data_IF_293482397186
#
_entry.id   IF_293482397186
#
_cell.length_a   1.000
_cell.length_b   1.000
_cell.length_c   1.000
_cell.angle_alpha   90.00
_cell.angle_beta   90.00
_cell.angle_gamma   90.00
#
_symmetry.space_group_name_H-M   'P 1'
#
loop_
_entity.id
_entity.type
_entity.pdbx_description
1 polymer ?
#
# COMPACT_ATOMS: atom_id res chain seq x y z
N UNK A 1 -11.46 -54.47 54.84
CA UNK A 1 -10.77 -54.55 53.77
C UNK A 1 -11.33 -54.71 52.45
N UNK A 2 -11.52 -54.17 51.85
CA UNK A 2 -10.72 -54.53 50.15
C UNK A 2 -11.24 -53.34 49.37
N UNK A 3 -10.17 -52.15 48.65
CA UNK A 3 -10.19 -51.50 48.03
C UNK A 3 -10.07 -51.68 46.28
N UNK A 4 -11.24 -52.19 45.62
CA UNK A 4 -11.29 -52.42 44.29
C UNK A 4 -10.52 -51.37 43.35
N UNK A 5 -8.95 -51.20 43.09
CA UNK A 5 -8.71 -50.17 41.94
C UNK A 5 -9.09 -50.77 40.82
N UNK A 6 -9.84 -50.39 40.26
CA UNK A 6 -9.90 -50.36 38.78
C UNK A 6 -8.72 -50.34 37.70
N UNK A 7 -8.67 -51.04 36.85
CA UNK A 7 -7.44 -50.29 36.38
C UNK A 7 -7.84 -50.26 34.99
N UNK A 8 -7.61 -48.54 34.94
CA UNK A 8 -8.03 -48.13 33.55
C UNK A 8 -6.81 -48.16 32.47
N UNK A 9 -7.62 -49.10 31.23
CA UNK A 9 -6.42 -49.28 29.99
C UNK A 9 -6.58 -48.26 29.17
N UNK A 10 -5.00 -47.75 29.30
CA UNK A 10 -4.46 -46.93 28.66
C UNK A 10 -3.91 -47.00 27.36
N UNK A 11 -5.21 -47.27 26.57
CA UNK A 11 -4.85 -47.29 24.80
C UNK A 11 -5.37 -46.69 23.83
N UNK A 12 -6.23 -45.71 24.69
CA UNK A 12 -7.12 -44.82 23.13
C UNK A 12 -6.15 -43.45 23.14
N UNK A 13 -5.42 -42.91 24.30
CA UNK A 13 -4.80 -42.06 23.96
C UNK A 13 -3.68 -41.68 23.07
N UNK A 14 -3.07 -42.78 22.72
CA UNK A 14 -2.25 -42.84 21.43
C UNK A 14 -2.92 -42.63 20.19
N UNK A 15 -3.94 -43.30 19.59
CA UNK A 15 -4.92 -43.00 19.14
C UNK A 15 -5.72 -41.59 18.54
N UNK A 16 -5.93 -41.21 19.70
CA UNK A 16 -6.59 -39.84 19.96
C UNK A 16 -5.66 -38.86 19.74
N UNK A 17 -4.61 -38.68 20.02
CA UNK A 17 -3.27 -38.48 19.77
C UNK A 17 -2.66 -37.97 18.04
N UNK A 18 -3.01 -38.94 17.57
CA UNK A 18 -2.82 -39.12 16.15
C UNK A 18 -3.99 -38.77 15.33
N UNK A 19 -4.93 -39.02 15.91
CA UNK A 19 -6.13 -38.16 15.40
C UNK A 19 -6.27 -36.85 15.37
N UNK A 20 -6.14 -36.16 16.52
CA UNK A 20 -5.71 -34.82 16.98
C UNK A 20 -4.43 -34.13 16.23
N UNK A 21 -3.81 -34.90 15.44
CA UNK A 21 -2.53 -34.26 14.78
C UNK A 21 -2.97 -34.00 13.93
N UNK A 22 -3.70 -34.95 13.49
CA UNK A 22 -3.83 -34.94 11.60
C UNK A 22 -4.87 -33.57 11.66
N UNK A 23 -5.56 -33.90 12.38
CA UNK A 23 -6.92 -32.59 12.48
C UNK A 23 -6.23 -31.14 12.11
N UNK A 24 -4.83 -31.04 13.34
CA UNK A 24 -3.88 -29.78 13.32
C UNK A 24 -3.58 -29.67 11.91
N UNK A 25 -3.10 -30.65 11.40
CA UNK A 25 -2.09 -30.40 9.82
C UNK A 25 -2.95 -30.15 8.92
N UNK A 26 -4.53 -30.62 8.85
CA UNK A 26 -5.52 -30.23 8.15
C UNK A 26 -5.81 -28.63 8.32
N UNK A 27 -6.51 -28.36 9.18
CA UNK A 27 -6.15 -27.03 9.70
C UNK A 27 -5.25 -26.14 9.39
N UNK A 28 -3.94 -26.37 9.72
CA UNK A 28 -3.04 -25.87 9.21
C UNK A 28 -2.54 -25.19 8.10
N UNK A 29 -2.78 -26.56 6.96
CA UNK A 29 -3.12 -26.41 5.59
C UNK A 29 -3.60 -25.33 5.15
N UNK A 30 -4.85 -25.78 5.67
CA UNK A 30 -6.14 -24.96 4.87
C UNK A 30 -5.80 -23.16 5.24
N UNK A 31 -5.45 -22.90 6.44
CA UNK A 31 -5.07 -21.80 6.98
C UNK A 31 -4.10 -20.91 6.03
N UNK A 32 -3.21 -21.50 5.84
CA UNK A 32 -2.16 -20.64 4.62
C UNK A 32 -2.59 -20.93 3.17
N UNK A 33 -3.32 -21.15 2.94
CA UNK A 33 -4.27 -21.26 1.70
C UNK A 33 -4.94 -19.78 1.52
N UNK A 34 -5.34 -19.70 2.74
CA UNK A 34 -6.70 -18.40 3.03
C UNK A 34 -5.75 -16.75 2.89
N UNK A 35 -4.55 -17.13 4.04
CA UNK A 35 -3.98 -16.29 4.05
C UNK A 35 -3.22 -15.07 2.98
N UNK A 36 -3.48 -15.54 2.04
CA UNK A 36 -2.85 -14.79 0.78
C UNK A 36 -2.75 -13.64 0.52
N UNK A 37 -2.00 -12.56 1.63
CA UNK A 37 -2.37 -11.25 1.51
C UNK A 37 -2.66 -10.40 -0.25
N UNK A 38 -4.01 -9.58 -0.09
CA UNK A 38 -4.65 -9.72 -1.00
C UNK A 38 -3.43 -8.42 -1.79
N UNK A 39 -2.55 -8.12 -2.95
CA UNK A 39 -1.62 -7.23 -3.13
C UNK A 39 -2.28 -6.11 -3.08
N UNK A 40 -3.71 -5.62 -3.16
CA UNK A 40 -4.20 -4.36 -3.42
C UNK A 40 -4.38 -3.38 -2.18
N UNK A 41 -4.20 -4.42 -0.94
CA UNK A 41 -4.22 -4.04 0.50
C UNK A 41 -2.79 -3.45 0.84
N UNK A 42 -1.60 -4.09 0.03
CA UNK A 42 -0.57 -3.44 0.41
C UNK A 42 -0.40 -1.50 -0.37
N UNK A 43 -0.96 -1.75 -1.70
CA UNK A 43 -0.90 -0.46 -2.63
C UNK A 43 -1.69 0.28 -2.27
N UNK A 44 -2.80 -0.21 -1.27
CA UNK A 44 -3.58 0.72 -0.54
C UNK A 44 -3.15 1.52 0.68
N UNK A 45 -2.35 0.51 1.94
CA UNK A 45 -1.89 1.00 2.96
C UNK A 45 -0.43 1.77 2.46
N UNK A 46 0.29 1.48 1.33
CA UNK A 46 1.03 2.31 1.20
C UNK A 46 1.24 3.42 0.56
N UNK A 47 0.33 3.67 -0.56
CA UNK A 47 -0.40 5.18 -0.61
C UNK A 47 -1.15 5.96 0.94
N UNK A 48 -1.64 5.19 1.54
CA UNK A 48 -2.50 6.23 2.74
C UNK A 48 -0.84 6.65 3.78
N UNK A 49 -0.26 5.66 3.81
CA UNK A 49 1.68 5.99 4.73
C UNK A 49 1.99 7.03 3.70
N UNK A 50 2.41 7.15 2.36
CA UNK A 50 3.00 8.10 1.21
C UNK A 50 1.99 9.46 1.62
N UNK A 51 0.85 9.46 1.66
CA UNK A 51 -0.29 10.41 1.88
C UNK A 51 0.03 11.45 3.06
N UNK A 52 0.02 10.31 4.37
CA UNK A 52 0.66 10.84 5.92
C UNK A 52 2.45 11.29 5.50
N UNK A 53 3.06 10.30 5.07
CA UNK A 53 4.43 11.53 5.02
C UNK A 53 4.58 12.61 4.14
N UNK A 54 3.77 12.62 3.11
CA UNK A 54 3.45 14.00 1.67
C UNK A 54 2.71 14.95 3.34
N UNK A 55 2.14 14.71 4.19
CA UNK A 55 1.25 15.87 4.84
C UNK A 55 2.05 16.53 6.42
N UNK A 56 3.27 15.39 6.62
CA UNK A 56 3.97 15.90 7.80
C UNK A 56 4.83 16.35 7.11
N UNK A 57 5.68 16.16 5.91
CA UNK A 57 6.57 17.21 5.41
C UNK A 57 6.09 18.39 5.25
N UNK A 58 4.81 18.52 4.46
CA UNK A 58 3.88 19.88 4.55
C UNK A 58 4.21 20.89 5.69
N UNK A 59 3.63 19.86 6.58
CA UNK A 59 3.94 20.70 8.06
C UNK A 59 5.00 20.73 8.81
N UNK A 60 6.34 20.04 8.33
CA UNK A 60 7.28 20.05 8.50
C UNK A 60 7.95 21.67 7.60
N UNK A 61 7.39 21.86 6.52
CA UNK A 61 7.85 23.24 5.77
C UNK A 61 7.36 24.03 6.55
N UNK A 62 6.51 24.14 7.00
CA UNK A 62 5.73 25.53 7.37
C UNK A 62 5.96 25.86 8.69
N UNK A 63 6.63 24.76 9.69
CA UNK A 63 6.66 24.77 10.94
C UNK A 63 8.86 25.68 11.42
N UNK A 64 9.14 24.95 9.71
CA UNK A 64 10.88 25.43 9.79
C UNK A 64 10.88 26.10 9.04
N UNK A 65 9.93 27.03 8.46
CA UNK A 65 9.82 27.87 7.03
C UNK A 65 10.83 27.65 6.10
N UNK A 66 11.47 26.34 5.89
CA UNK A 66 12.36 25.89 4.81
C UNK A 66 11.42 25.02 3.95
N UNK A 67 11.90 25.13 2.95
CA UNK A 67 11.09 24.29 1.59
C UNK A 67 12.12 22.83 2.06
N UNK A 68 10.93 21.68 1.82
CA UNK A 68 11.38 20.34 1.72
C UNK A 68 11.25 20.06 0.37
N UNK A 69 11.89 18.87 -0.15
CA UNK A 69 11.41 18.20 -1.07
C UNK A 69 11.14 16.64 -1.12
N UNK A 70 10.56 15.77 -1.63
CA UNK A 70 10.54 14.84 -1.84
C UNK A 70 10.89 13.93 -2.93
N UNK A 71 11.81 13.23 -3.53
CA UNK A 71 12.41 12.90 -4.83
C UNK A 71 12.37 11.13 -5.27
N UNK A 72 11.32 11.41 -6.33
CA UNK A 72 11.25 9.60 -6.74
C UNK A 72 12.24 9.14 -7.97
N UNK A 73 12.51 8.07 -7.60
CA UNK A 73 13.23 7.38 -8.66
C UNK A 73 12.21 5.82 -9.24
N UNK A 74 11.86 6.12 -10.48
CA UNK A 74 10.81 4.99 -10.61
C UNK A 74 11.22 3.80 -11.22
N UNK A 75 12.79 3.84 -11.63
CA UNK A 75 13.67 2.84 -11.99
C UNK A 75 14.00 1.92 -10.95
N UNK A 76 14.40 2.40 -9.62
CA UNK A 76 14.87 1.53 -8.27
C UNK A 76 13.62 1.26 -7.73
N UNK A 77 12.50 1.58 -7.82
CA UNK A 77 11.24 1.74 -6.96
C UNK A 77 11.64 2.36 -5.50
N UNK A 78 12.15 3.66 -5.52
CA UNK A 78 12.10 4.35 -4.17
C UNK A 78 11.94 5.70 -4.51
N UNK A 79 11.83 6.50 -3.07
CA UNK A 79 11.78 7.88 -2.85
C UNK A 79 12.70 8.39 -1.54
N UNK A 80 13.30 9.24 -1.93
CA UNK A 80 13.95 10.12 -1.20
C UNK A 80 13.47 11.35 -0.21
N UNK A 81 13.88 11.79 0.69
CA UNK A 81 13.87 12.82 1.53
C UNK A 81 14.34 13.05 2.78
N UNK A 82 15.37 14.02 2.74
CA UNK A 82 16.21 14.45 3.32
C UNK A 82 17.27 13.46 3.20
N UNK A 83 17.66 12.62 3.65
CA UNK A 83 18.90 11.85 3.78
C UNK A 83 18.77 9.97 4.07
N UNK A 84 17.09 9.78 3.64
CA UNK A 84 16.44 8.71 4.31
C UNK A 84 16.03 7.96 2.65
N UNK A 85 16.10 7.17 2.24
CA UNK A 85 15.88 6.39 1.11
C UNK A 85 14.92 5.24 1.66
N UNK A 86 13.32 5.59 0.93
CA UNK A 86 12.18 4.34 1.12
C UNK A 86 12.20 3.56 0.07
N UNK A 87 12.36 2.29 -0.06
CA UNK A 87 11.50 1.52 -1.16
C UNK A 87 10.34 0.90 -0.99
N UNK A 88 9.95 0.91 -2.12
CA UNK A 88 8.56 0.56 -2.40
C UNK A 88 8.60 -1.05 -1.98
N UNK A 89 7.38 -1.13 -1.20
CA UNK A 89 7.03 -2.71 -0.49
C UNK A 89 6.90 -3.60 -1.75
N UNK A 90 7.13 -4.73 -1.09
CA UNK A 90 6.85 -6.21 -2.49
C UNK A 90 5.95 -6.25 -2.57
N UNK A 91 4.95 -5.98 -4.15
CA UNK A 91 4.09 -5.71 -4.59
C UNK A 91 3.00 -4.60 -5.16
N UNK A 92 3.99 -3.73 -4.87
CA UNK A 92 3.70 -2.02 -5.54
C UNK A 92 5.09 -1.76 -6.48
N UNK A 93 4.18 -1.18 -7.58
CA UNK A 93 5.11 -0.77 -8.61
C UNK A 93 4.61 0.53 -9.08
N UNK A 94 5.20 1.84 -9.49
CA UNK A 94 4.94 3.10 -9.73
C UNK A 94 4.43 2.51 -11.38
N UNK A 95 3.85 3.22 -11.70
CA UNK A 95 2.49 3.12 -12.95
C UNK A 95 1.53 2.97 -13.03
N UNK A 96 0.60 2.67 -14.12
CA UNK A 96 -0.67 2.62 -14.16
C UNK A 96 -0.96 1.39 -15.07
N UNK A 97 -2.26 0.76 -15.10
CA UNK A 97 -2.86 -0.46 -16.05
C UNK A 97 -2.83 0.31 -17.52
N UNK A 98 -2.43 -0.16 -18.29
CA UNK A 98 -2.79 -0.34 -19.88
C UNK A 98 -3.82 0.60 -19.97
N UNK A 99 -4.66 2.00 -20.42
CA UNK A 99 -5.68 2.08 -21.17
C UNK A 99 -6.00 3.11 -20.27
N UNK A 100 -5.60 3.04 -18.48
CA UNK A 100 -5.96 3.77 -17.79
C UNK A 100 -5.68 5.65 -18.11
N UNK A 101 -6.41 6.37 -18.11
CA UNK A 101 -6.35 7.19 -17.81
C UNK A 101 -6.03 8.98 -17.14
N UNK A 102 -5.69 9.53 -16.89
CA UNK A 102 -4.94 10.35 -15.64
C UNK A 102 -6.88 11.37 -14.46
N UNK A 103 -6.52 10.77 -13.49
CA UNK A 103 -7.39 11.47 -12.41
C UNK A 103 -7.42 12.63 -12.60
N UNK A 104 -7.92 14.12 -11.96
CA UNK A 104 -9.87 14.25 -12.16
C UNK A 104 -10.39 14.76 -13.42
N UNK A 105 -9.24 15.16 -14.30
CA UNK A 105 -10.00 15.94 -15.67
C UNK A 105 -10.10 15.03 -16.88
N UNK A 106 -10.00 13.24 -17.26
CA UNK A 106 -10.53 13.16 -18.03
C UNK A 106 -9.64 13.12 -19.29
N UNK A 107 -8.36 13.21 -19.41
CA UNK A 107 -7.48 13.30 -20.13
C UNK A 107 -7.45 12.26 -21.08
N UNK A 108 -7.44 12.56 -22.61
CA UNK A 108 -7.98 11.98 -23.94
C UNK A 108 -6.67 10.90 -24.03
N UNK A 109 -5.61 10.78 -23.22
CA UNK A 109 -4.45 10.27 -23.02
C UNK A 109 -4.04 9.10 -22.12
N UNK A 110 -3.41 8.01 -22.16
CA UNK A 110 -2.76 7.16 -21.42
C UNK A 110 -2.02 7.70 -20.63
N UNK A 111 -1.79 7.19 -19.46
CA UNK A 111 -0.95 7.31 -18.55
C UNK A 111 0.45 6.95 -18.74
N UNK A 112 1.43 7.98 -19.45
CA UNK A 112 2.79 7.07 -19.96
C UNK A 112 3.65 7.44 -18.93
N UNK A 113 3.78 8.40 -17.65
CA UNK A 113 4.49 8.36 -16.86
C UNK A 113 3.93 8.38 -15.59
N UNK A 114 4.32 7.46 -14.55
CA UNK A 114 3.93 6.91 -12.96
C UNK A 114 3.95 7.88 -12.50
N UNK A 115 5.12 9.41 -12.50
CA UNK A 115 5.00 10.01 -11.70
C UNK A 115 4.57 11.64 -12.77
N UNK A 116 3.78 12.69 -12.22
CA UNK A 116 3.34 13.64 -13.24
C UNK A 116 4.00 15.14 -12.18
N UNK A 117 4.50 14.69 -11.39
CA UNK A 117 5.10 15.83 -10.57
C UNK A 117 6.49 16.14 -11.19
N UNK A 118 6.73 17.97 -11.68
CA UNK A 118 8.10 18.48 -12.15
C UNK A 118 9.08 18.32 -11.78
N UNK A 119 10.21 17.54 -12.47
CA UNK A 119 11.56 16.50 -11.85
C UNK A 119 11.44 15.12 -11.01
N UNK A 120 10.21 14.11 -10.89
CA UNK A 120 9.77 13.34 -10.39
C UNK A 120 10.05 13.76 -8.90
N UNK A 121 9.67 15.32 -8.22
CA UNK A 121 9.66 15.72 -7.14
C UNK A 121 8.51 16.19 -6.98
N UNK A 122 8.11 16.02 -5.49
CA UNK A 122 7.21 16.78 -4.99
C UNK A 122 8.07 18.04 -4.13
N UNK A 123 7.73 19.39 -4.21
CA UNK A 123 8.43 20.49 -3.49
C UNK A 123 7.77 20.77 -2.47
N UNK A 124 7.73 21.01 -0.92
CA UNK A 124 6.83 21.75 -0.09
C UNK A 124 7.21 23.08 -0.13
N UNK A 125 6.63 24.25 -0.36
CA UNK A 125 7.10 25.19 0.20
C UNK A 125 6.93 25.77 1.63
N UNK A 126 7.91 26.79 1.95
CA UNK A 126 7.51 26.94 3.39
C UNK A 126 5.91 27.61 3.87
N UNK A 127 5.54 28.22 2.80
CA UNK A 127 3.95 28.39 2.60
C UNK A 127 3.00 27.63 3.04
N UNK A 128 3.32 26.13 2.86
CA UNK A 128 2.33 25.10 3.18
C UNK A 128 1.98 24.34 1.85
N UNK A 129 2.31 25.34 0.38
CA UNK A 129 1.96 24.69 -0.89
C UNK A 129 2.93 23.54 -1.32
N UNK A 130 2.40 22.87 -2.07
CA UNK A 130 3.27 22.17 -3.25
C UNK A 130 3.23 22.00 -4.45
N UNK A 131 4.12 22.03 -5.13
CA UNK A 131 3.17 21.65 -6.31
C UNK A 131 2.62 20.87 -6.99
N UNK A 132 1.62 20.84 -8.13
CA UNK A 132 0.85 19.84 -8.75
C UNK A 132 1.32 18.93 -9.59
N UNK A 133 0.52 17.45 -9.09
CA UNK A 133 0.92 16.04 -9.82
C UNK A 133 0.42 15.18 -8.91
N UNK A 134 0.60 14.04 -10.08
CA UNK A 134 -0.27 12.52 -9.94
C UNK A 134 1.53 11.56 -9.64
N UNK A 135 1.14 10.73 -8.59
CA UNK A 135 2.02 9.49 -8.18
C UNK A 135 1.02 8.53 -8.20
N UNK A 136 1.01 7.41 -10.22
CA UNK A 136 0.39 6.37 -10.11
C UNK A 136 0.89 4.84 -9.47
N UNK A 137 0.45 4.15 -8.70
CA UNK A 137 1.06 2.95 -8.64
C UNK A 137 -0.06 1.87 -8.53
N UNK A 138 0.25 1.15 -9.14
CA UNK A 138 -0.43 -0.38 -9.31
C UNK A 138 0.11 -1.34 -8.29
N UNK A 139 -0.20 -2.71 -8.32
CA UNK A 139 0.03 -3.75 -8.01
C UNK A 139 0.97 -4.36 -8.95
N UNK A 140 1.79 -5.78 -8.08
CA UNK A 140 2.86 -5.83 -9.15
C UNK A 140 2.04 -7.00 -10.44
N UNK A 141 0.99 -7.67 -9.92
CA UNK A 141 -0.05 -8.32 -10.78
C UNK A 141 -0.57 -7.53 -12.00
N UNK A 142 -0.75 -6.03 -11.68
CA UNK A 142 -1.12 -5.26 -12.61
C UNK A 142 -2.29 -5.63 -13.01
N UNK A 143 -3.53 -5.67 -11.27
CA UNK A 143 -4.95 -5.82 -11.39
C UNK A 143 -5.83 -4.72 -10.64
N UNK A 144 -5.31 -3.47 -10.25
CA UNK A 144 -5.66 -2.38 -9.48
C UNK A 144 -4.85 -1.34 -9.82
N UNK A 145 -5.07 -0.14 -10.43
CA UNK A 145 -4.27 1.09 -10.55
C UNK A 145 -4.86 1.71 -9.52
N UNK A 146 -3.97 2.62 -8.51
CA UNK A 146 -4.50 3.64 -7.66
C UNK A 146 -3.32 5.27 -8.09
N UNK A 147 -4.02 6.36 -7.46
CA UNK A 147 -3.57 7.44 -8.15
C UNK A 147 -3.34 8.30 -6.65
N UNK A 148 -2.45 8.79 -6.50
CA UNK A 148 -2.61 10.08 -5.42
C UNK A 148 -1.84 11.35 -6.33
N UNK A 149 -2.97 12.36 -5.74
CA UNK A 149 -3.01 14.04 -6.75
C UNK A 149 -2.82 14.59 -6.20
N UNK A 150 -2.45 15.80 -6.47
CA UNK A 150 -2.19 17.17 -5.93
C UNK A 150 -2.79 17.78 -7.01
N UNK A 151 -4.05 19.08 -6.95
CA UNK A 151 -4.41 19.37 -8.28
C UNK A 151 -3.96 20.72 -8.07
N UNK A 152 -3.91 21.60 -8.83
CA UNK A 152 -3.50 22.90 -9.32
C UNK A 152 -4.23 23.63 -8.40
N UNK A 153 -3.88 24.44 -7.28
CA UNK A 153 -5.13 25.40 -6.33
C UNK A 153 -4.05 26.15 -5.38
N UNK A 154 -4.58 26.60 -4.92
CA UNK A 154 -4.05 27.69 -3.98
C UNK A 154 -3.77 27.06 -2.05
N UNK A 155 -5.00 25.60 -2.40
CA UNK A 155 -4.74 25.16 -1.22
C UNK A 155 -4.08 23.14 -1.74
N UNK A 156 -3.27 23.53 -1.59
CA UNK A 156 -2.40 21.98 -1.60
C UNK A 156 -3.38 20.57 -1.11
N UNK A 157 -4.22 20.36 -1.73
CA UNK A 157 -5.41 19.11 -1.25
C UNK A 157 -4.71 17.30 -1.56
N UNK A 158 -4.50 16.90 -1.13
CA UNK A 158 -3.65 15.45 -1.58
C UNK A 158 -5.14 14.41 -1.97
N UNK A 159 -5.19 14.12 -2.81
CA UNK A 159 -6.75 13.08 -2.77
C UNK A 159 -6.19 11.92 -3.36
N UNK A 160 -6.81 10.65 -2.76
CA UNK A 160 -6.65 9.10 -3.30
C UNK A 160 -7.66 9.61 -4.20
N UNK A 161 -7.13 8.16 -5.47
CA UNK A 161 -8.05 7.44 -6.24
C UNK A 161 -7.73 5.89 -6.42
N UNK A 162 -8.83 5.40 -6.56
CA UNK A 162 -8.52 4.02 -7.07
C UNK A 162 -9.36 3.95 -8.24
N UNK A 163 -8.66 3.23 -9.55
CA UNK A 163 -9.49 2.89 -10.53
C UNK A 163 -10.41 1.98 -10.96
N UNK A 164 -11.69 1.70 -11.07
CA UNK A 164 -12.57 0.96 -11.07
C UNK A 164 -13.32 1.05 -12.20
N UNK A 165 -13.64 0.22 -12.60
CA UNK A 165 -14.50 -0.02 -14.14
C UNK A 165 -14.98 0.99 -14.57
N UNK A 166 -13.51 1.41 -15.50
CA UNK A 166 -12.99 2.44 -16.13
C UNK A 166 -13.07 4.16 -15.75
N UNK A 167 -13.43 4.21 -14.48
CA UNK A 167 -13.71 5.52 -13.86
C UNK A 167 -12.14 5.58 -12.39
N UNK A 168 -12.17 7.10 -11.96
CA UNK A 168 -11.81 6.46 -10.44
C UNK A 168 -12.20 7.35 -9.39
N UNK A 169 -12.24 6.57 -8.33
CA UNK A 169 -13.17 6.13 -7.69
C UNK A 169 -12.35 7.36 -6.36
N UNK A 170 -12.85 8.46 -5.64
CA UNK A 170 -11.87 8.53 -4.64
C UNK A 170 -11.94 7.55 -3.38
N UNK A 171 -10.96 7.50 -2.76
CA UNK A 171 -10.76 6.86 -1.64
C UNK A 171 -10.38 7.78 -0.10
N UNK A 172 -11.47 7.88 0.48
CA UNK A 172 -11.66 8.62 1.90
C UNK A 172 -10.28 8.21 2.61
#
# INVERSE_FOLDING_TARGET
>A
MMNQQVKHCSGFTFIELLVVLALFVLLATLTIVVVRPRDSLVARSYLCSLRATLHALRQRAVATARPHQLVFNTSSRTYRYANTTYTLPSGVVFGALPGVKGPPSRPKVEISNSITFAGHKVLFKKDGTMNSGCIYVTDNRANRSYALSCPVGEISSLRLYQWCSDRWESLS
#
